data_IF_744204170315
#
_entry.id   IF_744204170315
#
_cell.length_a   1.000
_cell.length_b   1.000
_cell.length_c   1.000
_cell.angle_alpha   90.00
_cell.angle_beta   90.00
_cell.angle_gamma   90.00
#
_symmetry.space_group_name_H-M   'P 1'
#
loop_
_entity.id
_entity.type
_entity.pdbx_description
1 polymer ?
#
# COMPACT_ATOMS: atom_id res chain seq x y z
N UNK A 1 -10.34 18.45 26.91
CA UNK A 1 -10.02 17.51 25.40
C UNK A 1 -10.45 15.94 25.66
N UNK A 2 -11.49 15.33 25.39
CA UNK A 2 -11.89 14.08 25.61
C UNK A 2 -11.30 13.12 25.11
N UNK A 3 -10.13 12.10 25.57
CA UNK A 3 -9.26 11.41 24.89
C UNK A 3 -9.91 9.86 24.00
N UNK A 4 -11.45 9.97 23.53
CA UNK A 4 -12.37 9.00 23.21
C UNK A 4 -12.57 9.51 21.60
N UNK A 5 -11.90 9.48 20.69
CA UNK A 5 -12.09 9.23 19.32
C UNK A 5 -12.16 8.05 18.75
N UNK A 6 -13.14 7.16 18.91
CA UNK A 6 -13.63 5.49 18.11
C UNK A 6 -12.82 5.48 17.16
N UNK A 7 -12.25 6.75 15.98
CA UNK A 7 -11.79 6.27 14.80
C UNK A 7 -10.27 5.92 14.54
N UNK A 8 -9.68 6.10 15.94
CA UNK A 8 -8.60 5.13 16.33
C UNK A 8 -8.21 4.19 16.97
N UNK A 9 -9.24 2.80 17.21
CA UNK A 9 -8.64 2.23 18.11
C UNK A 9 -7.11 1.99 17.49
N UNK A 10 -6.75 1.61 18.84
CA UNK A 10 -4.99 1.46 18.89
C UNK A 10 -4.85 -0.08 18.21
N UNK A 11 -4.80 0.13 16.73
CA UNK A 11 -4.34 -1.27 16.46
C UNK A 11 -3.30 -2.03 16.34
N UNK A 12 -2.77 -3.22 17.16
CA UNK A 12 -2.07 -3.36 17.85
C UNK A 12 -0.87 -4.18 16.32
N UNK A 13 -0.77 -3.68 15.81
CA UNK A 13 -0.07 -3.84 14.14
C UNK A 13 1.57 -4.23 14.24
N UNK A 14 1.96 -5.59 14.05
CA UNK A 14 3.11 -6.14 13.73
C UNK A 14 3.19 -6.00 12.81
N UNK A 15 4.81 -5.31 12.21
CA UNK A 15 5.46 -5.17 10.94
C UNK A 15 6.74 -6.00 11.26
N UNK A 16 6.47 -7.39 9.87
CA UNK A 16 8.07 -7.88 10.31
C UNK A 16 8.69 -7.72 8.67
N UNK A 17 9.63 -7.50 8.76
CA UNK A 17 10.46 -7.51 7.26
C UNK A 17 10.49 -8.83 6.28
N UNK A 18 10.17 -9.18 5.23
CA UNK A 18 9.92 -10.38 4.60
C UNK A 18 10.17 -10.20 3.12
N UNK A 19 10.78 -11.18 2.38
CA UNK A 19 10.86 -11.76 0.99
C UNK A 19 9.56 -12.16 0.54
N UNK A 20 8.98 -11.56 -0.17
CA UNK A 20 8.24 -12.35 -1.54
C UNK A 20 8.90 -12.81 -2.78
N UNK A 21 9.34 -14.41 -2.69
CA UNK A 21 9.79 -15.28 -4.28
C UNK A 21 8.90 -15.26 -5.23
N UNK A 22 9.10 -15.20 -6.54
CA UNK A 22 8.83 -15.25 -7.51
C UNK A 22 8.12 -14.10 -8.32
N UNK A 23 8.09 -13.01 -7.75
CA UNK A 23 7.35 -12.09 -8.09
C UNK A 23 8.02 -10.83 -7.90
N UNK A 24 7.99 -10.17 -8.65
CA UNK A 24 8.47 -8.98 -9.44
C UNK A 24 7.81 -7.86 -9.07
N UNK A 25 8.46 -6.41 -8.90
CA UNK A 25 7.68 -5.27 -8.30
C UNK A 25 7.89 -4.56 -9.82
N UNK A 26 6.78 -3.90 -10.39
CA UNK A 26 6.70 -2.56 -11.62
C UNK A 26 6.25 -1.32 -11.13
N UNK A 27 6.74 -0.47 -11.95
CA UNK A 27 5.99 0.51 -11.71
C UNK A 27 4.47 0.74 -12.51
N UNK A 28 3.46 0.78 -12.10
CA UNK A 28 2.19 1.51 -12.79
C UNK A 28 2.26 2.67 -13.56
N UNK A 29 2.22 2.76 -15.03
CA UNK A 29 2.44 3.68 -16.17
C UNK A 29 1.19 4.61 -15.66
N UNK A 30 1.71 6.03 -15.59
CA UNK A 30 1.17 7.66 -15.10
C UNK A 30 0.48 7.39 -13.77
N UNK A 31 0.79 6.76 -13.09
CA UNK A 31 0.72 6.39 -11.06
C UNK A 31 1.70 6.49 -10.43
N UNK A 32 1.78 7.28 -9.28
CA UNK A 32 2.15 7.10 -7.81
C UNK A 32 2.77 5.68 -7.03
N UNK A 33 2.09 4.60 -7.68
CA UNK A 33 2.13 3.29 -6.81
C UNK A 33 2.54 2.59 -7.33
N UNK A 34 3.50 1.63 -6.84
CA UNK A 34 4.05 0.26 -7.81
C UNK A 34 2.97 -1.40 -8.05
N UNK A 35 3.02 -1.95 -8.86
CA UNK A 35 2.17 -3.59 -9.07
C UNK A 35 3.20 -4.32 -9.15
N UNK A 36 2.75 -5.01 -8.40
CA UNK A 36 4.06 -6.47 -8.52
C UNK A 36 2.73 -7.57 -9.29
N UNK A 37 3.80 -8.56 -9.92
CA UNK A 37 3.45 -9.58 -10.45
C UNK A 37 3.91 -10.76 -10.58
N UNK A 38 3.51 -11.83 -10.84
CA UNK A 38 4.51 -13.04 -10.73
C UNK A 38 5.25 -13.01 -11.45
N UNK A 39 6.59 -13.40 -11.03
CA UNK A 39 7.58 -13.19 -12.00
C UNK A 39 8.90 -14.45 -11.55
N UNK A 40 8.66 -15.40 -12.16
CA UNK A 40 10.29 -16.38 -11.93
C UNK A 40 11.18 -16.13 -11.89
N UNK A 41 11.96 -16.68 -10.64
CA UNK A 41 13.60 -16.35 -10.03
C UNK A 41 13.31 -14.93 -10.10
N UNK A 42 12.79 -13.81 -9.39
CA UNK A 42 12.46 -12.58 -8.99
C UNK A 42 11.78 -12.66 -7.60
N UNK A 43 12.58 -11.53 -6.65
CA UNK A 43 12.12 -11.21 -5.29
C UNK A 43 11.58 -9.96 -5.12
N UNK A 44 10.60 -9.81 -4.06
CA UNK A 44 9.97 -8.52 -3.57
C UNK A 44 10.56 -8.59 -2.05
N UNK A 45 10.56 -7.73 -1.70
CA UNK A 45 11.35 -7.15 -0.32
C UNK A 45 10.54 -6.50 0.10
N UNK A 46 9.77 -6.41 0.98
CA UNK A 46 8.32 -6.06 2.10
C UNK A 46 8.47 -6.71 3.37
N UNK A 47 7.20 -5.98 3.71
CA UNK A 47 6.80 -5.95 4.80
C UNK A 47 5.58 -7.44 5.12
N UNK A 48 5.74 -7.78 6.05
CA UNK A 48 4.11 -8.90 6.48
C UNK A 48 3.51 -8.33 7.80
N UNK A 49 2.72 -7.45 7.52
CA UNK A 49 1.39 -7.04 8.84
C UNK A 49 0.72 -7.66 9.34
N UNK A 50 0.43 -7.74 10.37
CA UNK A 50 -0.25 -8.14 10.95
C UNK A 50 -1.08 -8.04 12.14
N UNK A 51 -2.05 -8.63 12.44
CA UNK A 51 -3.03 -7.38 13.61
C UNK A 51 -4.32 -6.87 12.88
N UNK A 52 -4.41 -6.74 11.06
CA UNK A 52 -5.14 -6.40 10.89
C UNK A 52 -7.07 -6.66 11.22
N UNK A 53 -7.64 -6.21 11.31
CA UNK A 53 -9.11 -6.53 11.34
C UNK A 53 -10.00 -6.97 9.94
N UNK A 54 -10.94 -7.54 10.45
CA UNK A 54 -11.45 -7.66 8.54
C UNK A 54 -12.06 -6.41 8.16
N UNK A 55 -12.13 -5.44 9.06
CA UNK A 55 -12.47 -3.87 8.45
C UNK A 55 -11.17 -3.21 8.08
N UNK A 56 -9.82 -3.34 8.34
CA UNK A 56 -8.88 -2.63 8.10
C UNK A 56 -8.79 -3.29 6.45
N UNK A 57 -9.02 -4.72 6.50
CA UNK A 57 -8.86 -5.70 5.18
C UNK A 57 -10.34 -5.25 4.53
N UNK A 58 -10.85 -4.80 4.63
CA UNK A 58 -12.03 -4.21 3.57
C UNK A 58 -11.79 -2.80 3.01
N UNK A 59 -11.27 -2.01 4.01
CA UNK A 59 -10.84 -0.48 3.52
C UNK A 59 -9.51 -0.97 2.40
N UNK A 60 -8.74 -1.76 2.45
CA UNK A 60 -8.04 -2.14 1.61
C UNK A 60 -8.37 -2.59 0.43
N UNK A 61 -9.18 -3.68 0.64
CA UNK A 61 -9.98 -3.79 -1.06
C UNK A 61 -10.65 -3.01 -1.33
N UNK A 62 -11.30 -1.65 -0.78
CA UNK A 62 -11.85 -0.71 -1.20
C UNK A 62 -10.62 0.27 -1.81
N UNK A 63 -9.70 0.30 -1.27
CA UNK A 63 -8.29 1.26 -1.78
C UNK A 63 -7.72 0.78 -2.80
N UNK A 64 -7.66 -1.02 -3.33
CA UNK A 64 -6.82 -1.37 -4.16
C UNK A 64 -7.48 -1.71 -5.57
N UNK A 65 -8.87 -1.38 -5.09
CA UNK A 65 -9.74 -1.41 -6.50
C UNK A 65 -9.75 -2.86 -7.04
N UNK A 66 -10.29 -2.02 -8.56
CA UNK A 66 -10.01 -3.53 -9.39
C UNK A 66 -9.17 -3.33 -10.21
N UNK A 67 -8.37 -2.65 -10.17
CA UNK A 67 -6.85 -3.04 -10.57
C UNK A 67 -5.56 -4.40 -9.92
N UNK A 68 -6.00 -4.31 -8.63
CA UNK A 68 -5.97 -5.71 -8.10
C UNK A 68 -6.45 -6.35 -7.59
N UNK A 69 -5.84 -7.62 -7.25
CA UNK A 69 -6.61 -9.31 -7.00
C UNK A 69 -5.90 -9.51 -5.61
N UNK A 70 -6.64 -9.56 -4.57
CA UNK A 70 -6.35 -10.18 -3.31
C UNK A 70 -5.97 -11.74 -3.29
N UNK A 71 -4.89 -11.87 -3.72
CA UNK A 71 -4.31 -13.77 -3.56
C UNK A 71 -3.68 -14.12 -2.02
N UNK A 72 -3.52 -15.42 -2.42
CA UNK A 72 -2.95 -15.86 -0.86
C UNK A 72 -1.85 -16.46 -1.59
N UNK A 73 -0.58 -16.19 -1.07
CA UNK A 73 1.32 -16.26 -1.02
C UNK A 73 2.09 -17.20 0.05
N UNK A 74 2.76 -17.62 -0.36
CA UNK A 74 4.04 -17.81 0.68
C UNK A 74 5.06 -16.75 0.90
N UNK A 75 5.38 -16.43 1.43
CA UNK A 75 6.59 -15.79 1.92
C UNK A 75 7.32 -15.30 2.92
N UNK A 76 8.64 -14.98 2.94
CA UNK A 76 9.78 -15.76 3.46
C UNK A 76 9.97 -14.33 4.64
N UNK A 77 9.73 -14.64 6.18
CA UNK A 77 10.22 -13.64 6.84
C UNK A 77 11.55 -13.26 6.94
N UNK A 78 12.14 -11.92 7.26
CA UNK A 78 13.86 -12.37 7.29
C UNK A 78 13.57 -12.74 9.02
N UNK A 79 14.73 -12.67 9.17
CA UNK A 79 15.07 -13.28 10.67
C UNK A 79 16.88 -12.26 10.95
N UNK A 80 17.13 -11.69 9.78
CA UNK A 80 18.17 -10.79 9.56
C UNK A 80 17.75 -9.68 8.26
N UNK A 81 17.86 -8.94 8.80
CA UNK A 81 17.97 -8.17 7.82
C UNK A 81 19.49 -7.49 7.31
N UNK A 82 19.70 -7.99 6.45
CA UNK A 82 20.98 -7.35 5.41
C UNK A 82 21.18 -5.65 4.85
N UNK A 83 21.95 -5.68 4.03
CA UNK A 83 22.05 -4.20 3.06
C UNK A 83 21.27 -4.23 2.27
N UNK A 84 21.23 -2.92 1.86
CA UNK A 84 19.69 -2.54 0.63
C UNK A 84 19.72 -3.24 -0.29
N UNK A 85 20.85 -3.94 -1.25
CA UNK A 85 21.34 -4.78 -1.90
C UNK A 85 20.54 -6.39 -1.44
N UNK A 86 20.11 -6.63 -0.79
CA UNK A 86 19.93 -7.76 0.08
C UNK A 86 21.34 -8.47 0.49
N UNK A 87 22.01 -8.08 0.43
CA UNK A 87 23.52 -8.99 1.16
C UNK A 87 23.41 -8.97 2.60
N UNK A 88 23.76 -10.36 2.45
CA UNK A 88 23.51 -10.59 4.22
C UNK A 88 21.86 -10.63 4.90
N UNK A 89 20.97 -10.82 4.13
CA UNK A 89 19.52 -11.39 4.51
C UNK A 89 19.65 -12.73 5.02
N UNK A 90 19.50 -12.64 5.80
CA UNK A 90 18.91 -14.22 6.46
C UNK A 90 17.51 -14.92 6.42
N UNK A 91 16.75 -15.30 5.14
CA UNK A 91 15.87 -15.93 5.44
C UNK A 91 15.43 -16.77 6.87
N UNK A 92 14.40 -16.36 7.17
CA UNK A 92 13.82 -17.10 8.28
C UNK A 92 12.64 -18.14 7.61
N UNK A 93 11.58 -18.19 8.45
CA UNK A 93 10.07 -18.76 8.82
C UNK A 93 9.43 -18.04 7.49
N UNK A 94 8.57 -19.28 7.11
CA UNK A 94 8.10 -19.00 5.47
C UNK A 94 6.57 -19.49 6.28
N UNK A 95 6.11 -18.19 5.83
CA UNK A 95 4.49 -18.16 6.07
C UNK A 95 3.29 -17.77 4.76
N UNK A 96 2.26 -18.33 4.91
CA UNK A 96 0.75 -18.04 4.02
C UNK A 96 0.23 -16.44 4.92
N UNK A 97 0.20 -15.86 3.80
CA UNK A 97 -0.38 -14.45 3.79
C UNK A 97 -0.62 -13.79 2.40
N UNK A 98 -1.48 -12.92 2.54
CA UNK A 98 -2.56 -12.36 1.15
C UNK A 98 -1.69 -10.97 0.94
N UNK A 99 -1.38 -11.02 -0.28
CA UNK A 99 -1.21 -9.86 -1.15
C UNK A 99 -1.72 -9.15 -1.88
N UNK A 100 -1.96 -8.09 -2.62
CA UNK A 100 -2.50 -7.88 -3.51
C UNK A 100 -1.45 -7.71 -5.03
N UNK A 101 -2.21 -8.29 -5.97
CA UNK A 101 -1.13 -8.90 -7.12
C UNK A 101 -1.94 -7.66 -8.06
N UNK A 102 -1.49 -7.19 -9.63
CA UNK A 102 -1.74 -6.40 -10.62
C UNK A 102 -2.63 -7.58 -11.71
N UNK A 103 -3.76 -6.75 -11.65
CA UNK A 103 -4.69 -7.66 -12.76
C UNK A 103 -4.73 -6.35 -14.10
N UNK A 104 -4.95 -5.58 -13.74
CA UNK A 104 -5.34 -4.49 -14.73
C UNK A 104 -4.92 -4.66 -16.32
N UNK A 105 -3.66 -5.70 -16.09
CA UNK A 105 -2.89 -5.90 -17.62
C UNK A 105 -1.64 -5.50 -17.88
N UNK A 106 -0.79 -6.14 -18.44
CA UNK A 106 0.77 -5.65 -18.38
C UNK A 106 1.18 -4.55 -18.99
N UNK A 107 0.13 -4.29 -19.96
CA UNK A 107 0.29 -2.92 -20.81
C UNK A 107 0.28 -1.58 -20.10
N UNK A 108 -0.27 -1.73 -18.87
CA UNK A 108 -0.31 -0.42 -17.99
C UNK A 108 0.90 -0.89 -17.27
N UNK A 109 1.56 -1.30 -17.32
CA UNK A 109 2.87 -1.42 -16.75
C UNK A 109 4.19 -0.89 -17.21
N UNK A 110 5.28 -0.57 -17.01
CA UNK A 110 6.60 -0.07 -17.10
C UNK A 110 7.73 -1.29 -16.84
N UNK A 111 7.69 -1.67 -18.25
CA UNK A 111 8.94 -2.72 -18.54
C UNK A 111 10.69 -2.95 -17.42
N UNK A 112 10.72 -1.48 -16.91
CA UNK A 112 11.70 -1.19 -16.24
C UNK A 112 11.36 -1.83 -14.52
N UNK A 113 12.12 -2.22 -13.76
CA UNK A 113 11.69 -2.59 -12.36
C UNK A 113 12.23 -1.45 -11.58
N UNK A 114 10.52 -1.20 -10.60
CA UNK A 114 10.94 -0.16 -9.88
C UNK A 114 12.10 -0.41 -8.80
N UNK A 115 12.83 0.37 -9.12
CA UNK A 115 14.08 0.54 -8.17
C UNK A 115 13.35 1.45 -6.77
N UNK A 116 13.41 0.82 -5.76
CA UNK A 116 12.96 1.34 -4.39
C UNK A 116 13.60 2.89 -4.07
N UNK A 117 14.53 3.30 -4.35
CA UNK A 117 15.85 4.39 -4.20
C UNK A 117 15.05 5.39 -4.64
N UNK A 118 14.51 5.31 -5.82
CA UNK A 118 13.70 6.70 -6.93
C UNK A 118 12.48 6.83 -6.17
N UNK A 119 11.41 5.69 -5.86
CA UNK A 119 10.24 6.37 -5.13
C UNK A 119 10.47 6.49 -3.65
N UNK A 120 11.40 6.03 -2.51
CA UNK A 120 11.45 6.51 -1.17
C UNK A 120 12.12 7.82 -1.50
N UNK A 121 12.94 8.36 -2.35
CA UNK A 121 12.95 9.82 -2.38
C UNK A 121 12.04 10.55 -2.93
N UNK A 122 11.00 10.30 -4.05
CA UNK A 122 10.47 11.33 -4.52
C UNK A 122 9.13 11.36 -3.70
N UNK A 123 8.81 10.29 -3.70
CA UNK A 123 6.99 10.29 -2.46
C UNK A 123 6.86 9.90 -1.65
N UNK A 124 7.51 9.52 -0.78
CA UNK A 124 7.50 9.21 0.81
C UNK A 124 6.60 11.03 1.38
N UNK A 125 7.25 11.91 1.13
CA UNK A 125 6.35 12.99 1.16
C UNK A 125 4.94 13.39 0.95
N UNK A 126 4.60 12.37 0.13
CA UNK A 126 3.32 11.97 -0.25
C UNK A 126 2.53 11.26 0.72
N UNK A 127 2.90 10.33 1.10
CA UNK A 127 2.49 9.21 1.67
C UNK A 127 2.73 8.87 3.42
N UNK A 128 3.67 9.44 3.99
CA UNK A 128 3.60 9.74 5.19
C UNK A 128 3.06 10.65 5.92
N UNK A 129 2.02 10.02 6.00
CA UNK A 129 0.77 10.99 6.91
C UNK A 129 1.50 11.03 8.52
N UNK A 130 1.84 12.67 8.54
CA UNK A 130 2.63 13.25 9.45
C UNK A 130 1.79 12.96 11.14
N UNK A 131 3.34 12.28 11.72
CA UNK A 131 3.46 12.43 12.94
C UNK A 131 3.82 13.60 13.35
N UNK A 132 3.62 15.01 13.78
CA UNK A 132 4.28 16.28 14.03
C UNK A 132 3.88 17.32 13.31
N UNK A 133 3.09 18.36 14.12
CA UNK A 133 2.93 19.76 14.24
C UNK A 133 3.72 20.29 13.63
N UNK A 134 2.91 21.89 12.88
CA UNK A 134 2.34 22.77 11.89
C UNK A 134 3.15 22.49 11.08
N UNK A 135 2.07 22.94 9.75
CA UNK A 135 1.64 24.52 9.52
C UNK A 135 1.08 24.70 8.11
N UNK A 136 -0.62 25.02 7.76
CA UNK A 136 -1.22 24.55 6.61
C UNK A 136 -1.34 25.66 5.03
N UNK A 137 -0.06 26.22 5.12
CA UNK A 137 -0.12 27.06 4.53
C UNK A 137 0.65 27.09 3.31
N UNK A 138 1.50 26.35 2.42
CA UNK A 138 1.98 25.63 1.56
C UNK A 138 1.64 24.04 0.93
N UNK A 139 0.56 23.91 2.07
CA UNK A 139 0.08 22.34 1.75
C UNK A 139 -1.03 22.22 0.40
N UNK A 140 -1.76 23.25 0.78
CA UNK A 140 -3.08 23.36 -0.34
C UNK A 140 -2.03 24.21 -1.56
N UNK A 141 -1.18 24.60 -1.97
CA UNK A 141 -0.76 25.21 -3.29
C UNK A 141 -0.33 24.11 -3.84
N UNK A 142 0.61 22.89 -3.26
CA UNK A 142 1.26 21.97 -3.48
C UNK A 142 0.07 20.97 -4.17
N UNK A 143 -0.68 20.91 -3.38
CA UNK A 143 -1.58 20.10 -3.84
C UNK A 143 -3.07 20.57 -5.19
N UNK A 144 -2.98 21.66 -5.06
CA UNK A 144 -3.83 22.82 -6.56
C UNK A 144 -2.66 22.74 -7.37
N UNK A 145 -1.53 22.37 -7.46
CA UNK A 145 -0.34 22.17 -8.43
C UNK A 145 -0.72 20.68 -8.73
N UNK A 146 -0.89 19.57 -7.93
CA UNK A 146 -1.04 18.03 -8.41
C UNK A 146 -1.99 17.52 -8.95
N UNK A 147 -3.14 18.24 -8.50
CA UNK A 147 -4.66 18.27 -8.93
C UNK A 147 -4.74 18.56 -10.56
N UNK A 148 -3.65 18.80 -11.47
CA UNK A 148 -3.25 18.57 -12.73
C UNK A 148 -3.32 17.25 -13.15
N UNK A 149 -2.30 16.32 -12.45
CA UNK A 149 -1.71 15.00 -12.43
C UNK A 149 -2.17 14.28 -11.28
N UNK A 150 -3.42 13.70 -11.66
CA UNK A 150 -4.19 12.87 -10.39
C UNK A 150 -3.13 11.21 -10.46
N UNK A 151 -2.24 11.33 -9.82
CA UNK A 151 -1.23 10.21 -9.87
C UNK A 151 -1.74 9.00 -8.91
N UNK A 152 -2.64 9.34 -8.15
CA UNK A 152 -3.59 8.28 -7.58
C UNK A 152 -4.82 7.61 -8.22
N UNK A 153 -5.35 7.92 -9.67
CA UNK A 153 -5.98 7.89 -10.22
C UNK A 153 -7.42 7.35 -9.73
N UNK A 154 -7.74 8.63 -8.71
CA UNK A 154 -9.52 8.93 -7.97
C UNK A 154 -9.22 8.06 -7.02
N UNK A 155 -8.26 7.70 -6.18
CA UNK A 155 -7.74 6.87 -5.10
C UNK A 155 -7.56 7.51 -4.03
N UNK A 156 -7.28 9.16 -4.15
CA UNK A 156 -7.40 10.03 -3.28
C UNK A 156 -9.02 9.97 -2.18
N UNK A 157 -8.65 10.99 -1.40
CA UNK A 157 -9.66 11.74 -0.06
C UNK A 157 -10.92 12.17 -0.92
N UNK A 158 -10.47 12.37 -2.53
CA UNK A 158 -12.03 12.65 -2.47
C UNK A 158 -12.59 12.28 -4.02
N UNK A 159 -12.10 10.69 -4.09
CA UNK A 159 -12.40 9.71 -5.33
C UNK A 159 -13.22 9.16 -5.21
N UNK A 160 -13.41 7.71 -5.44
CA UNK A 160 -13.98 6.72 -5.80
C UNK A 160 -14.01 5.22 -4.62
N UNK A 161 -13.32 5.70 -3.43
CA UNK A 161 -12.94 5.31 -2.37
C UNK A 161 -13.92 6.47 -1.20
N UNK A 162 -13.99 7.55 -1.10
CA UNK A 162 -14.91 8.26 -0.13
C UNK A 162 -16.50 7.52 -0.74
N UNK A 163 -16.62 7.77 -2.43
CA UNK A 163 -17.99 6.80 -2.68
C UNK A 163 -18.47 5.97 -2.34
N UNK A 164 -17.30 4.87 -2.18
CA UNK A 164 -17.96 3.28 -2.07
C UNK A 164 -17.91 3.11 -0.23
N UNK A 165 -16.91 3.80 0.71
CA UNK A 165 -16.72 3.88 1.89
C UNK A 165 -18.40 4.71 2.35
N UNK A 166 -18.79 5.57 2.10
CA UNK A 166 -20.00 5.86 2.05
C UNK A 166 -21.14 5.26 1.76
N UNK A 167 -20.74 4.50 0.51
CA UNK A 167 -22.26 3.47 0.32
C UNK A 167 -22.74 2.59 0.94
N UNK A 168 -21.22 1.68 1.81
CA UNK A 168 -21.38 0.76 2.90
C UNK A 168 -21.61 1.50 3.83
N UNK A 169 -21.37 2.58 5.09
CA UNK A 169 -21.94 2.85 6.17
C UNK A 169 -23.73 3.59 5.65
N UNK A 170 -24.14 3.48 4.46
CA UNK A 170 -25.91 3.33 4.28
C UNK A 170 -26.34 2.41 4.00
N UNK A 171 -25.56 0.96 3.74
CA UNK A 171 -25.87 -0.07 3.77
C UNK A 171 -26.45 -0.91 5.23
N UNK A 172 -25.12 -0.03 5.94
CA UNK A 172 -25.07 -1.14 7.37
C UNK A 172 -26.33 0.43 7.97
N UNK A 173 -26.08 1.32 7.75
CA UNK A 173 -27.49 2.12 8.44
C UNK A 173 -29.01 1.63 7.88
N UNK A 174 -28.98 1.23 6.65
CA UNK A 174 -30.23 0.69 6.48
C UNK A 174 -30.81 -0.91 7.33
N UNK A 175 -29.95 -1.64 7.56
CA UNK A 175 -29.86 -2.98 8.30
C UNK A 175 -30.04 -3.07 9.77
N UNK A 176 -30.38 -1.02 10.46
CA UNK A 176 -30.72 -1.72 11.53
C UNK A 176 -32.19 -0.93 11.88
#
# INVERSE_FOLDING_TARGET
MSPTNPIYTTHQLKIKPAILHNHRRHRVKTADYPAIIPQSGSSVRGNIVTGLTDQDIFRLDVFEGDEYERVKVRATLLATVGDEQGEGNVDGEEVEVETYVWKAGEQELEDEEWDFKEFQREKMRFWVGREGEGEYADVDKAVAEAETNDGTRGRGANGHITSALEAEQRKKASQV
#
